data_IF_676882581644
#
_entry.id   IF_676882581644
#
_cell.length_a   1.000
_cell.length_b   1.000
_cell.length_c   1.000
_cell.angle_alpha   90.00
_cell.angle_beta   90.00
_cell.angle_gamma   90.00
#
_symmetry.space_group_name_H-M   'P 1'
#
loop_
_entity.id
_entity.type
_entity.pdbx_description
1 polymer ?
#
# COMPACT_ATOMS: atom_id res chain seq x y z
N UNK A 1 18.78 -0.95 -28.08
CA UNK A 1 18.16 -1.61 -29.21
C UNK A 1 17.31 -3.13 -28.90
N UNK A 2 16.05 -2.99 -27.91
CA UNK A 2 15.31 -4.13 -27.38
C UNK A 2 15.26 -4.95 -28.26
N UNK A 3 15.26 -6.58 -28.09
CA UNK A 3 15.07 -7.68 -29.07
C UNK A 3 13.23 -7.32 -28.92
N UNK A 4 13.09 -8.16 -30.44
CA UNK A 4 11.83 -7.41 -30.80
C UNK A 4 11.07 -8.72 -29.65
N UNK A 5 10.43 -8.13 -29.15
CA UNK A 5 9.08 -9.44 -27.98
C UNK A 5 8.65 -9.85 -28.77
N UNK A 6 7.97 -9.73 -29.89
CA UNK A 6 6.89 -10.10 -30.54
C UNK A 6 7.29 -12.00 -30.49
N UNK A 7 6.39 -12.72 -29.82
CA UNK A 7 6.44 -14.58 -30.43
C UNK A 7 6.69 -14.37 -31.74
N UNK A 8 7.30 -15.53 -32.25
CA UNK A 8 7.17 -16.02 -33.91
C UNK A 8 6.32 -17.21 -33.44
N UNK A 9 5.05 -17.31 -34.47
CA UNK A 9 4.62 -18.14 -34.45
C UNK A 9 4.67 -19.18 -35.84
N UNK A 10 4.68 -20.28 -36.01
CA UNK A 10 5.08 -20.95 -37.24
C UNK A 10 3.84 -20.28 -38.43
N UNK A 11 4.13 -20.56 -39.76
CA UNK A 11 3.78 -19.92 -41.07
C UNK A 11 2.21 -20.30 -41.06
N UNK A 12 1.29 -21.30 -40.74
CA UNK A 12 0.06 -21.03 -40.61
C UNK A 12 -0.70 -20.84 -38.93
N UNK A 13 -0.53 -19.81 -38.30
CA UNK A 13 -1.09 -19.33 -36.68
C UNK A 13 -1.63 -18.02 -37.65
N UNK A 14 -2.91 -18.46 -37.68
CA UNK A 14 -4.02 -17.42 -38.26
C UNK A 14 -4.25 -16.38 -36.76
N UNK A 15 -3.66 -15.04 -36.33
CA UNK A 15 -4.00 -14.22 -35.60
C UNK A 15 -5.25 -13.72 -35.25
N UNK A 16 -6.15 -14.87 -34.94
CA UNK A 16 -7.41 -14.49 -34.57
C UNK A 16 -7.29 -14.37 -32.82
N UNK A 17 -6.06 -14.33 -32.50
CA UNK A 17 -5.88 -14.65 -30.74
C UNK A 17 -4.96 -13.63 -30.61
N UNK A 18 -4.46 -12.43 -30.93
CA UNK A 18 -4.04 -11.13 -29.87
C UNK A 18 -5.21 -11.13 -28.73
N UNK A 19 -5.29 -11.61 -27.57
CA UNK A 19 -5.49 -11.01 -26.57
C UNK A 19 -4.94 -10.01 -26.25
N UNK A 20 -6.33 -8.91 -25.64
CA UNK A 20 -5.13 -7.62 -25.32
C UNK A 20 -4.59 -8.09 -23.97
N UNK A 21 -3.55 -7.06 -23.89
CA UNK A 21 -2.66 -6.81 -22.54
C UNK A 21 -3.58 -6.90 -20.95
N UNK A 22 -4.32 -6.43 -21.66
CA UNK A 22 -5.02 -6.42 -19.98
C UNK A 22 -6.30 -7.35 -20.01
N UNK A 23 -6.41 -7.89 -21.00
CA UNK A 23 -7.84 -9.36 -20.95
C UNK A 23 -7.36 -10.55 -20.00
N UNK A 24 -8.26 -10.73 -18.85
CA UNK A 24 -7.86 -12.01 -18.29
C UNK A 24 -7.55 -13.06 -18.74
N UNK A 25 -6.94 -14.27 -18.52
CA UNK A 25 -6.43 -15.30 -18.96
C UNK A 25 -7.12 -16.20 -19.00
N UNK A 26 -7.75 -17.33 -19.55
CA UNK A 26 -8.19 -18.05 -19.40
C UNK A 26 -8.45 -18.81 -17.91
N UNK A 27 -9.42 -19.94 -16.96
CA UNK A 27 -8.92 -20.14 -15.67
C UNK A 27 -8.09 -21.25 -16.76
N UNK A 28 -7.69 -21.94 -15.49
CA UNK A 28 -6.23 -22.60 -15.52
C UNK A 28 -4.69 -22.53 -16.17
N UNK A 29 -4.84 -21.19 -16.59
CA UNK A 29 -3.60 -20.21 -16.91
C UNK A 29 -2.55 -20.68 -15.41
N UNK A 30 -1.29 -21.26 -15.75
CA UNK A 30 -0.41 -21.27 -15.13
C UNK A 30 0.96 -20.55 -14.89
N UNK A 31 0.59 -19.09 -15.89
CA UNK A 31 1.58 -18.08 -16.09
C UNK A 31 1.53 -17.30 -14.51
N UNK A 32 2.59 -16.18 -14.96
CA UNK A 32 2.73 -15.13 -14.43
C UNK A 32 1.52 -13.93 -14.21
N UNK A 33 0.79 -13.88 -13.25
CA UNK A 33 -0.36 -12.58 -12.87
C UNK A 33 0.20 -11.63 -12.26
N UNK A 34 0.31 -10.30 -13.01
CA UNK A 34 1.02 -8.90 -11.85
C UNK A 34 0.16 -9.00 -10.82
N UNK A 35 0.86 -8.24 -9.65
CA UNK A 35 -0.19 -8.28 -8.37
C UNK A 35 -0.61 -8.88 -8.00
N UNK A 36 -1.31 -10.49 -7.87
CA UNK A 36 -1.69 -11.36 -7.66
C UNK A 36 -2.58 -11.41 -5.80
N UNK A 37 -1.14 -10.71 -5.23
CA UNK A 37 -1.61 -11.07 -3.81
C UNK A 37 -2.31 -9.84 -3.23
N UNK A 38 -2.48 -8.18 -3.91
CA UNK A 38 -3.32 -7.28 -3.73
C UNK A 38 -4.89 -7.74 -4.15
N UNK A 39 -4.92 -8.75 -5.23
CA UNK A 39 -6.58 -8.92 -5.71
C UNK A 39 -7.10 -10.40 -5.39
N UNK A 40 -6.30 -11.19 -4.62
CA UNK A 40 -6.18 -12.56 -4.23
C UNK A 40 -7.27 -12.79 -3.48
N UNK A 41 -8.06 -12.08 -2.79
CA UNK A 41 -9.07 -12.34 -1.86
C UNK A 41 -10.28 -11.83 -2.56
N UNK A 42 -10.99 -12.97 -2.12
CA UNK A 42 -12.18 -13.27 -2.26
C UNK A 42 -12.98 -12.83 -3.70
N UNK A 43 -12.30 -13.00 -4.66
CA UNK A 43 -13.07 -12.25 -5.95
C UNK A 43 -12.53 -13.16 -6.92
N UNK A 44 -12.93 -13.63 -8.18
CA UNK A 44 -13.48 -14.53 -9.19
C UNK A 44 -11.99 -14.44 -9.55
N UNK A 45 -11.25 -15.44 -10.43
CA UNK A 45 -10.37 -15.37 -11.41
C UNK A 45 -10.18 -14.56 -12.06
N UNK A 46 -11.55 -14.68 -12.77
CA UNK A 46 -10.97 -13.47 -13.96
C UNK A 46 -10.91 -11.99 -14.01
N UNK A 47 -11.65 -11.62 -12.53
CA UNK A 47 -12.12 -10.43 -11.91
C UNK A 47 -10.67 -10.15 -11.16
N UNK A 48 -9.63 -10.78 -10.55
CA UNK A 48 -8.73 -10.47 -10.14
C UNK A 48 -7.53 -10.47 -10.78
N UNK A 49 -7.19 -11.30 -11.92
CA UNK A 49 -6.48 -11.42 -13.01
C UNK A 49 -6.12 -9.82 -13.69
N UNK A 50 -7.76 -9.46 -14.51
CA UNK A 50 -7.77 -8.37 -15.00
C UNK A 50 -7.13 -7.32 -14.67
N UNK A 51 -7.54 -7.31 -12.98
CA UNK A 51 -7.24 -5.96 -12.38
C UNK A 51 -5.75 -5.98 -11.83
N UNK A 52 -5.06 -6.97 -11.96
CA UNK A 52 -3.42 -7.18 -11.74
C UNK A 52 -3.41 -6.87 -13.16
N UNK A 53 -3.32 -7.07 -14.02
CA UNK A 53 -2.71 -6.66 -15.72
C UNK A 53 -3.27 -4.93 -15.76
N UNK A 54 -4.63 -4.43 -15.50
CA UNK A 54 -4.63 -3.30 -15.68
C UNK A 54 -4.12 -2.33 -14.65
N UNK A 55 -3.42 -2.66 -13.36
CA UNK A 55 -2.69 -2.23 -12.25
C UNK A 55 -1.03 -2.03 -13.25
N UNK A 56 -0.54 -2.80 -13.65
CA UNK A 56 0.61 -3.27 -14.21
C UNK A 56 0.91 -2.61 -15.46
N UNK A 57 -0.50 -1.88 -16.49
CA UNK A 57 0.21 -1.63 -17.49
C UNK A 57 0.28 -0.16 -16.87
N UNK A 58 -0.91 0.90 -16.28
CA UNK A 58 -0.71 1.91 -15.79
C UNK A 58 0.48 2.00 -14.77
N UNK A 59 1.17 1.72 -14.44
CA UNK A 59 2.47 1.18 -13.16
C UNK A 59 3.69 1.59 -14.26
N UNK A 60 3.36 0.71 -15.28
CA UNK A 60 4.27 1.44 -16.65
C UNK A 60 4.17 2.39 -17.10
N UNK A 61 2.89 3.16 -17.26
CA UNK A 61 3.15 4.20 -17.66
C UNK A 61 3.33 5.01 -17.33
N UNK A 62 3.32 5.18 -15.67
CA UNK A 62 3.28 5.99 -14.77
C UNK A 62 5.01 6.06 -14.91
N UNK A 63 5.63 5.24 -15.10
CA UNK A 63 7.16 5.19 -14.88
C UNK A 63 7.80 5.46 -16.01
N UNK A 64 7.01 5.19 -17.35
CA UNK A 64 7.77 5.47 -18.62
C UNK A 64 7.49 7.48 -18.93
N UNK A 65 6.52 8.10 -17.90
CA UNK A 65 6.18 9.34 -17.98
C UNK A 65 7.18 9.80 -17.17
N UNK A 66 7.44 8.90 -15.50
CA UNK A 66 8.59 9.64 -15.07
C UNK A 66 10.09 10.05 -15.37
N UNK A 67 10.40 8.73 -16.28
CA UNK A 67 11.66 8.55 -17.00
C UNK A 67 11.78 9.60 -17.81
N UNK A 68 10.40 10.53 -18.40
CA UNK A 68 10.54 11.66 -19.49
C UNK A 68 10.58 12.69 -19.18
N UNK A 69 10.17 12.42 -17.99
CA UNK A 69 10.39 14.12 -16.99
C UNK A 69 11.96 14.67 -16.52
N UNK A 70 12.03 15.92 -17.28
CA UNK A 70 13.19 16.32 -16.86
C UNK A 70 12.94 16.87 -15.13
N UNK A 71 14.09 16.24 -14.25
CA UNK A 71 14.04 16.20 -13.25
C UNK A 71 14.82 18.39 -13.04
N UNK A 72 14.08 18.92 -11.71
CA UNK A 72 14.02 19.80 -11.89
C UNK A 72 14.91 19.91 -10.30
N UNK A 73 16.40 19.90 -10.03
CA UNK A 73 17.03 19.89 -8.87
C UNK A 73 17.15 21.76 -8.33
N UNK A 74 16.44 22.61 -8.39
CA UNK A 74 16.33 24.01 -8.19
C UNK A 74 14.88 23.96 -7.33
N UNK A 75 13.86 23.29 -7.92
CA UNK A 75 12.48 23.29 -7.52
C UNK A 75 12.81 22.49 -6.09
N UNK A 76 12.52 22.93 -4.53
CA UNK A 76 12.44 21.98 -3.75
C UNK A 76 11.01 21.74 -3.80
N UNK A 77 10.56 20.86 -3.74
CA UNK A 77 9.08 20.90 -3.24
C UNK A 77 8.94 21.12 -2.20
N UNK A 78 8.36 22.20 -1.78
CA UNK A 78 7.63 21.73 0.17
C UNK A 78 7.05 20.59 -0.08
N UNK A 79 7.43 19.96 0.86
CA UNK A 79 7.41 18.18 0.69
C UNK A 79 6.08 18.12 1.58
N UNK A 80 4.95 18.52 0.56
CA UNK A 80 3.88 18.48 0.86
C UNK A 80 3.44 16.89 1.00
N UNK A 81 3.75 16.30 2.32
CA UNK A 81 3.45 15.24 2.86
C UNK A 81 1.90 15.19 3.16
N UNK A 82 1.09 14.92 1.66
CA UNK A 82 -0.54 15.19 1.61
C UNK A 82 -0.81 13.06 2.57
N UNK A 83 -0.78 13.28 4.00
CA UNK A 83 -1.03 12.34 4.71
C UNK A 83 -2.70 12.23 4.33
N UNK A 84 -2.58 11.45 3.43
CA UNK A 84 -3.80 10.55 3.12
C UNK A 84 -4.30 9.63 4.03
N UNK A 85 -5.10 10.35 5.17
CA UNK A 85 -5.35 9.48 6.18
C UNK A 85 -6.97 8.59 5.20
N UNK A 86 -6.17 7.72 4.39
CA UNK A 86 -7.45 7.03 3.99
C UNK A 86 -7.38 6.01 5.06
N UNK A 87 -8.74 6.42 5.87
CA UNK A 87 -9.24 5.02 6.52
C UNK A 87 -9.53 3.46 6.14
N UNK A 88 -8.50 3.10 5.30
CA UNK A 88 -8.35 1.59 4.56
C UNK A 88 -8.75 0.95 5.89
N UNK A 89 -9.96 0.59 6.22
CA UNK A 89 -10.52 -0.47 5.98
C UNK A 89 -9.93 -1.69 7.28
N UNK A 90 -9.17 -0.68 8.42
CA UNK A 90 -8.94 -1.68 9.81
C UNK A 90 -9.66 -1.15 10.94
N UNK A 91 -10.66 -1.95 11.35
CA UNK A 91 -11.48 -1.80 12.93
C UNK A 91 -10.66 -0.93 13.49
N UNK A 92 -9.64 -1.01 13.41
CA UNK A 92 -8.30 0.12 14.55
C UNK A 92 -8.04 1.45 14.12
N UNK A 93 -8.06 2.58 14.34
CA UNK A 93 -7.22 3.65 13.71
C UNK A 93 -7.76 5.01 14.98
N UNK A 94 -6.94 4.69 15.49
CA UNK A 94 -5.90 5.88 17.02
C UNK A 94 -4.94 5.89 17.51
N UNK A 95 -4.05 5.54 16.88
CA UNK A 95 -2.58 4.80 17.18
C UNK A 95 -2.52 4.95 18.22
N UNK A 96 -2.76 3.69 19.60
CA UNK A 96 -1.71 3.27 20.82
C UNK A 96 -0.33 3.10 20.34
N UNK A 97 0.07 2.97 21.81
CA UNK A 97 1.88 2.96 21.78
C UNK A 97 1.90 1.41 20.63
N UNK A 98 2.86 1.37 19.63
CA UNK A 98 3.57 0.31 19.68
C UNK A 98 3.31 -1.11 20.26
N UNK A 99 2.78 -2.61 20.04
CA UNK A 99 2.75 -3.87 20.89
C UNK A 99 4.19 -4.33 21.15
N UNK A 100 4.72 -4.53 22.09
CA UNK A 100 6.31 -4.47 22.61
C UNK A 100 7.07 -3.85 22.93
N UNK A 101 6.35 -2.22 23.07
CA UNK A 101 7.22 -1.63 24.01
C UNK A 101 7.24 -1.97 25.27
N UNK A 102 8.29 -2.15 25.88
CA UNK A 102 9.18 -2.52 27.28
C UNK A 102 8.93 -1.57 28.28
N UNK A 103 9.01 -0.53 28.17
CA UNK A 103 8.84 0.59 28.69
C UNK A 103 8.07 0.76 29.85
N UNK A 104 8.04 1.72 31.02
CA UNK A 104 7.06 2.16 31.65
C UNK A 104 5.66 2.33 31.54
N UNK A 105 4.44 2.03 31.28
CA UNK A 105 3.02 2.82 30.95
C UNK A 105 2.46 3.35 32.33
N UNK A 106 2.03 4.36 32.42
CA UNK A 106 1.26 4.77 33.94
C UNK A 106 -0.34 4.36 33.62
N UNK A 107 -0.50 4.19 34.95
CA UNK A 107 -1.88 3.43 35.18
C UNK A 107 -2.38 2.40 34.44
N UNK A 108 -1.28 2.00 33.66
CA UNK A 108 -1.65 0.85 32.58
C UNK A 108 -2.03 -0.65 33.57
N UNK A 109 -1.67 -0.72 34.57
CA UNK A 109 -1.55 -1.82 35.40
C UNK A 109 -3.67 -1.53 36.42
N UNK A 110 -4.10 -0.78 35.87
CA UNK A 110 -5.81 -0.97 36.44
C UNK A 110 -6.81 -0.84 35.20
N UNK A 111 -6.26 -1.04 34.37
CA UNK A 111 -7.21 -1.21 32.59
C UNK A 111 -7.05 -2.44 32.42
N UNK A 112 -7.74 -3.33 32.11
CA UNK A 112 -7.82 -4.64 31.62
C UNK A 112 -8.83 -5.09 30.68
N UNK A 113 -8.67 -5.94 30.34
CA UNK A 113 -10.00 -6.64 29.22
C UNK A 113 -9.98 -5.78 27.67
N UNK A 114 -8.48 -5.02 27.52
CA UNK A 114 -8.59 -3.97 26.11
C UNK A 114 -7.26 -4.71 25.25
N UNK A 115 -7.51 -4.22 24.24
CA UNK A 115 -6.13 -4.86 23.18
C UNK A 115 -5.04 -3.66 23.62
N UNK A 116 -3.90 -4.01 24.19
CA UNK A 116 -2.64 -2.92 24.06
C UNK A 116 -2.50 -1.49 23.36
N UNK A 117 -3.10 -1.75 22.14
CA UNK A 117 -3.32 -0.40 21.41
C UNK A 117 -4.35 0.47 22.58
N UNK A 118 -5.74 -0.20 22.96
CA UNK A 118 -6.79 0.77 23.44
C UNK A 118 -6.44 1.07 24.47
N UNK A 119 -5.82 0.24 25.13
CA UNK A 119 -5.40 0.83 26.94
C UNK A 119 -4.35 1.51 26.54
N UNK A 120 -3.78 1.55 26.10
CA UNK A 120 -2.13 2.55 26.18
C UNK A 120 -3.16 4.10 25.32
N UNK A 121 -4.11 4.40 24.45
CA UNK A 121 -4.83 5.17 24.06
C UNK A 121 -5.29 5.98 25.03
N UNK A 122 -5.85 5.10 25.72
CA UNK A 122 -6.96 5.74 26.86
C UNK A 122 -6.90 6.29 27.62
N UNK A 123 -4.72 6.05 27.80
CA UNK A 123 -4.35 6.71 29.44
C UNK A 123 -4.04 8.32 28.73
N UNK A 124 -4.33 8.56 30.01
CA UNK A 124 -4.16 10.44 29.69
C UNK A 124 -2.31 10.76 29.23
N UNK A 125 -1.80 10.12 29.63
CA UNK A 125 0.04 10.38 28.71
C UNK A 125 0.11 9.83 27.61
N UNK A 126 -0.45 9.20 26.90
CA UNK A 126 -0.52 8.30 25.54
C UNK A 126 -1.55 8.65 24.64
N UNK A 127 -2.57 9.87 25.69
CA UNK A 127 -3.87 10.16 24.94
C UNK A 127 -3.09 11.54 24.02
N UNK A 128 -2.66 11.23 22.93
CA UNK A 128 -2.17 12.24 21.93
C UNK A 128 -3.39 12.69 20.72
N UNK A 129 -3.57 13.48 21.31
CA UNK A 129 -4.77 14.49 20.34
C UNK A 129 -4.11 14.57 18.68
N UNK A 130 -2.71 14.70 18.88
CA UNK A 130 -2.03 15.68 17.90
C UNK A 130 -0.64 15.35 17.64
N UNK A 131 -0.37 14.24 18.08
CA UNK A 131 0.69 13.13 17.59
C UNK A 131 2.26 12.99 18.19
N UNK A 132 3.13 12.26 19.16
CA UNK A 132 4.00 12.03 19.07
C UNK A 132 4.61 11.98 17.42
N UNK A 133 4.21 11.30 16.88
CA UNK A 133 4.08 11.78 15.12
C UNK A 133 4.41 13.20 14.79
N UNK A 134 4.06 14.15 15.62
CA UNK A 134 4.66 15.18 14.81
C UNK A 134 5.75 16.20 15.86
N UNK A 135 6.57 14.76 16.69
CA UNK A 135 7.77 14.89 17.07
C UNK A 135 7.52 16.13 18.33
N UNK A 136 6.39 16.86 18.83
CA UNK A 136 5.88 17.59 20.02
C UNK A 136 5.93 17.19 21.05
N UNK A 137 7.07 16.73 21.93
CA UNK A 137 7.32 16.13 22.99
C UNK A 137 7.24 17.09 23.98
N UNK A 138 6.07 16.42 24.75
CA UNK A 138 5.28 17.38 26.26
C UNK A 138 5.69 16.54 27.00
N UNK A 139 6.93 17.52 27.59
CA UNK A 139 7.56 17.23 28.85
C UNK A 139 6.29 18.15 29.87
N UNK A 140 6.10 17.46 30.62
CA UNK A 140 4.94 18.28 31.61
C UNK A 140 6.03 18.07 32.82
N UNK A 141 6.69 18.83 33.19
CA UNK A 141 7.37 18.42 35.15
C UNK A 141 6.47 17.58 35.64
N UNK A 142 6.39 16.57 36.46
CA UNK A 142 5.87 15.89 37.68
C UNK A 142 6.63 16.61 38.74
N UNK A 143 5.96 17.45 39.31
CA UNK A 143 6.10 18.18 40.42
C UNK A 143 6.19 16.57 41.61
#
# INVERSE_FOLDING_TARGET
MYPDLKPRYSKNYFPSEQREFCEPPLPGYTGYVPRRREHDLGTRYAVWTKGGFTDSLTMRHKQENLATQRIDVTRIPEATVKVSNIEHGTLYKTFGMKPKYTGYIPQRRFRFGNTYGDTTRSLPICYDSNGYSQAKYITTPVM
#
